data_IF_513997088630
#
_entry.id   IF_513997088630
#
_cell.length_a   1.000
_cell.length_b   1.000
_cell.length_c   1.000
_cell.angle_alpha   90.00
_cell.angle_beta   90.00
_cell.angle_gamma   90.00
#
_symmetry.space_group_name_H-M   'P 1'
#
loop_
_entity.id
_entity.type
_entity.pdbx_description
1 polymer ?
#
# COMPACT_ATOMS: atom_id res chain seq x y z
N UNK A 1 12.08 -39.71 5.91
CA UNK A 1 12.95 -39.00 5.21
C UNK A 1 12.13 -37.81 3.76
N UNK A 2 10.75 -39.27 3.40
CA UNK A 2 10.57 -38.66 1.90
C UNK A 2 9.97 -37.35 2.33
N UNK A 3 8.87 -36.54 3.26
CA UNK A 3 8.19 -35.27 3.67
C UNK A 3 9.22 -34.15 3.84
N UNK A 4 10.39 -34.62 3.96
CA UNK A 4 11.55 -33.15 4.17
C UNK A 4 11.25 -32.50 2.75
N UNK A 5 11.68 -33.43 1.52
CA UNK A 5 12.11 -33.80 0.42
C UNK A 5 11.00 -32.27 -0.35
N UNK A 6 9.94 -32.73 0.05
CA UNK A 6 8.40 -31.93 -0.57
C UNK A 6 8.16 -30.61 -0.16
N UNK A 7 8.98 -30.17 1.00
CA UNK A 7 9.08 -29.02 1.32
C UNK A 7 9.98 -27.98 0.26
N UNK A 8 10.98 -28.71 -0.05
CA UNK A 8 12.46 -27.54 -0.72
C UNK A 8 11.89 -27.31 -1.90
N UNK A 9 10.84 -27.14 -2.73
CA UNK A 9 10.09 -27.52 -3.91
C UNK A 9 9.59 -26.49 -4.58
N UNK A 10 9.23 -25.50 -3.30
CA UNK A 10 8.19 -24.41 -3.30
C UNK A 10 8.50 -23.23 -4.14
N UNK A 11 9.79 -22.69 -4.33
CA UNK A 11 9.86 -21.61 -5.19
C UNK A 11 10.39 -21.53 -7.04
N UNK A 12 10.38 -22.99 -7.53
CA UNK A 12 11.01 -22.66 -8.75
C UNK A 12 10.10 -22.11 -9.41
N UNK A 13 8.59 -21.33 -9.85
CA UNK A 13 8.27 -21.34 -10.99
C UNK A 13 8.99 -19.62 -11.09
N UNK A 14 10.03 -19.01 -11.84
CA UNK A 14 10.12 -18.33 -12.69
C UNK A 14 9.25 -17.55 -13.44
N UNK A 15 8.35 -17.23 -13.49
CA UNK A 15 7.53 -16.21 -14.56
C UNK A 15 8.67 -15.14 -15.31
N UNK A 16 8.98 -15.55 -16.25
CA UNK A 16 9.35 -14.38 -17.29
C UNK A 16 8.51 -13.84 -17.93
N UNK A 17 8.27 -12.34 -17.56
CA UNK A 17 7.48 -11.60 -18.02
C UNK A 17 8.53 -11.35 -19.10
N UNK A 18 8.43 -10.99 -20.41
CA UNK A 18 8.65 -10.15 -21.38
C UNK A 18 8.03 -8.66 -21.52
N UNK A 19 8.88 -7.98 -21.12
CA UNK A 19 8.52 -6.42 -20.80
C UNK A 19 8.75 -5.86 -22.73
N UNK A 20 7.84 -5.52 -23.04
CA UNK A 20 7.82 -5.23 -24.60
C UNK A 20 8.93 -3.91 -23.99
N UNK A 21 9.49 -3.43 -25.27
CA UNK A 21 10.70 -2.44 -25.88
C UNK A 21 9.60 -1.26 -25.33
N UNK A 22 9.39 -0.38 -24.04
CA UNK A 22 8.77 0.65 -24.25
C UNK A 22 9.11 1.43 -25.69
N UNK A 23 8.37 2.07 -26.39
CA UNK A 23 8.59 3.17 -27.33
C UNK A 23 9.63 4.12 -27.07
N UNK A 24 9.73 4.84 -27.54
CA UNK A 24 10.56 6.26 -27.43
C UNK A 24 9.73 6.81 -26.38
N UNK A 25 10.86 7.34 -25.31
CA UNK A 25 10.11 8.59 -24.75
C UNK A 25 8.64 8.34 -24.28
N UNK A 26 8.49 7.46 -22.98
CA UNK A 26 7.60 7.41 -21.72
C UNK A 26 8.23 8.29 -20.57
N UNK A 27 9.71 8.85 -21.38
CA UNK A 27 10.21 9.31 -19.62
C UNK A 27 9.33 9.30 -18.74
N UNK A 28 9.58 8.87 -17.67
CA UNK A 28 8.97 9.01 -16.02
C UNK A 28 9.62 10.29 -16.01
N UNK A 29 8.92 12.03 -16.61
CA UNK A 29 9.16 13.18 -16.24
C UNK A 29 8.57 13.15 -14.99
N UNK A 30 9.53 13.39 -13.56
CA UNK A 30 9.20 13.78 -12.22
C UNK A 30 7.99 15.07 -12.39
N UNK A 31 6.97 15.21 -11.63
CA UNK A 31 6.45 16.61 -11.83
C UNK A 31 7.42 17.72 -11.19
N UNK A 32 8.07 18.74 -12.10
CA UNK A 32 8.75 19.83 -11.44
C UNK A 32 7.74 20.09 -9.94
N UNK A 33 8.29 20.04 -9.09
CA UNK A 33 7.56 20.47 -7.27
C UNK A 33 7.83 21.94 -8.06
N UNK A 34 7.14 23.23 -7.15
CA UNK A 34 7.27 24.23 -7.20
C UNK A 34 8.52 24.69 -5.45
N UNK A 35 8.77 23.59 -5.14
CA UNK A 35 9.30 24.08 -3.80
C UNK A 35 11.20 23.60 -3.78
N UNK A 36 11.47 24.41 -3.07
CA UNK A 36 12.82 24.43 -2.75
C UNK A 36 13.04 22.93 -2.34
N UNK A 37 11.75 22.33 -1.29
CA UNK A 37 12.27 20.88 -0.28
C UNK A 37 11.30 19.91 -1.15
N UNK A 38 12.09 18.94 -1.44
CA UNK A 38 11.27 17.97 -1.66
C UNK A 38 11.13 17.00 -0.73
N UNK A 39 10.07 16.06 -0.10
CA UNK A 39 9.62 15.51 0.99
C UNK A 39 9.53 13.35 0.13
N UNK A 40 10.25 12.94 0.66
CA UNK A 40 10.30 11.60 -0.01
C UNK A 40 9.73 10.72 1.15
N UNK A 41 9.02 9.64 1.51
CA UNK A 41 8.98 8.63 2.16
C UNK A 41 8.87 7.12 1.88
N UNK A 42 9.51 6.23 2.83
CA UNK A 42 10.01 5.30 2.07
C UNK A 42 8.88 4.36 3.14
N UNK A 43 8.16 3.67 2.67
CA UNK A 43 7.72 2.61 3.51
C UNK A 43 8.44 0.65 3.80
N UNK A 44 8.66 0.49 4.48
CA UNK A 44 9.67 -0.70 4.40
C UNK A 44 8.11 -1.84 4.23
N UNK A 45 9.22 -2.98 3.94
CA UNK A 45 7.82 -4.56 4.37
C UNK A 45 8.42 -4.43 5.64
N UNK A 46 7.58 -6.04 5.82
CA UNK A 46 7.11 -6.30 7.08
C UNK A 46 5.92 -6.66 7.52
N UNK A 47 5.03 -6.86 6.15
CA UNK A 47 3.46 -7.99 6.27
C UNK A 47 2.51 -6.22 6.89
N UNK A 48 1.19 -7.00 7.70
CA UNK A 48 0.41 -6.27 8.42
C UNK A 48 0.89 -5.04 9.46
N UNK A 49 1.82 -5.72 9.85
CA UNK A 49 2.35 -4.59 11.23
C UNK A 49 3.22 -3.23 10.42
N UNK A 50 3.73 -3.80 9.29
CA UNK A 50 4.69 -2.88 8.48
C UNK A 50 3.16 -2.26 7.87
N UNK A 51 2.47 -2.53 7.39
CA UNK A 51 1.10 -1.73 6.82
C UNK A 51 0.36 -0.46 7.85
N UNK A 52 0.26 -1.32 9.14
CA UNK A 52 -0.14 -0.46 10.14
C UNK A 52 0.96 0.86 10.67
N UNK A 53 2.07 0.50 10.82
CA UNK A 53 3.45 1.13 11.23
C UNK A 53 3.52 2.29 10.08
N UNK A 54 3.17 2.06 9.05
CA UNK A 54 3.39 3.00 7.62
C UNK A 54 1.79 3.93 7.51
N UNK A 55 1.01 3.91 7.97
CA UNK A 55 -0.52 4.52 7.71
C UNK A 55 -0.19 5.20 9.50
N UNK A 56 0.11 4.87 10.41
CA UNK A 56 0.60 5.78 11.65
C UNK A 56 1.27 6.74 11.07
N UNK A 57 2.60 6.67 11.14
CA UNK A 57 3.59 7.07 10.10
C UNK A 57 2.92 7.98 9.59
N UNK A 58 2.49 8.07 8.31
CA UNK A 58 1.71 9.00 7.35
C UNK A 58 0.42 9.50 8.51
N UNK A 59 -0.18 9.46 9.18
CA UNK A 59 -0.96 10.05 9.92
C UNK A 59 0.13 10.71 10.93
N UNK A 60 0.75 10.59 11.76
CA UNK A 60 1.99 11.26 12.20
C UNK A 60 2.11 12.75 11.31
N UNK A 61 2.95 12.45 10.00
CA UNK A 61 3.28 13.83 9.34
C UNK A 61 1.90 14.18 9.35
N UNK A 62 0.59 13.76 9.11
CA UNK A 62 -0.11 14.90 9.02
C UNK A 62 -0.91 15.56 10.15
N UNK A 63 -0.17 15.43 11.27
CA UNK A 63 -0.50 16.12 12.55
C UNK A 63 0.79 16.98 12.57
N UNK A 64 1.62 16.99 11.96
CA UNK A 64 3.07 17.90 12.42
C UNK A 64 2.82 19.28 11.41
N UNK A 65 2.59 20.30 11.38
CA UNK A 65 2.74 21.50 11.00
C UNK A 65 4.15 21.91 10.59
N UNK A 66 3.72 21.70 8.96
CA UNK A 66 4.91 22.44 8.03
C UNK A 66 5.47 23.83 8.62
N UNK A 67 7.00 24.44 8.62
CA UNK A 67 7.20 25.68 8.43
C UNK A 67 6.68 26.05 7.38
N UNK A 68 6.43 27.38 7.65
CA UNK A 68 5.62 28.46 6.69
C UNK A 68 3.78 27.84 6.43
N UNK A 69 3.60 26.91 7.30
CA UNK A 69 2.26 26.83 7.74
C UNK A 69 2.06 25.03 6.98
N UNK A 70 0.58 24.74 7.10
CA UNK A 70 0.05 23.41 6.84
C UNK A 70 0.41 22.34 7.31
N UNK A 71 0.26 21.26 6.74
CA UNK A 71 1.04 19.51 7.25
C UNK A 71 1.87 19.51 6.34
N UNK A 72 2.99 18.82 7.04
CA UNK A 72 4.17 17.85 6.83
C UNK A 72 4.09 17.36 5.34
N UNK A 73 2.10 16.40 5.76
CA UNK A 73 2.21 15.16 5.19
C UNK A 73 1.74 15.90 3.05
N UNK A 74 1.30 17.04 3.41
CA UNK A 74 1.43 18.11 2.09
C UNK A 74 2.30 18.31 1.47
N UNK A 75 3.55 18.50 1.91
CA UNK A 75 4.84 18.27 1.06
C UNK A 75 5.48 17.42 0.89
N UNK A 76 4.71 15.69 0.89
CA UNK A 76 5.30 14.47 0.19
C UNK A 76 4.85 14.86 -0.68
N UNK A 77 6.05 14.35 -1.73
CA UNK A 77 5.60 14.59 -3.24
C UNK A 77 6.23 13.14 -3.73
N UNK A 78 6.39 12.30 -2.83
CA UNK A 78 7.46 10.92 -3.24
C UNK A 78 7.02 10.00 -2.06
N UNK A 79 6.28 8.67 -2.38
CA UNK A 79 6.54 7.60 -1.29
C UNK A 79 6.97 6.66 -2.47
N UNK A 80 8.29 5.96 -1.63
CA UNK A 80 8.32 4.60 -2.35
C UNK A 80 7.92 3.46 -1.12
N UNK A 81 7.54 2.68 -1.66
CA UNK A 81 7.04 1.14 -0.75
C UNK A 81 7.75 -0.23 -0.93
N UNK A 82 7.78 -0.94 -0.38
CA UNK A 82 8.31 -2.25 -0.48
C UNK A 82 6.80 -3.45 0.17
N UNK A 83 6.35 -4.60 -0.62
CA UNK A 83 5.12 -5.30 0.17
C UNK A 83 4.62 -4.78 1.22
N UNK A 84 4.42 -5.40 2.64
CA UNK A 84 3.34 -4.38 3.31
C UNK A 84 3.22 -2.86 3.49
N UNK A 85 4.31 -2.01 3.00
CA UNK A 85 4.50 -0.77 3.05
C UNK A 85 3.58 -0.57 1.55
N UNK A 86 3.42 -1.15 1.10
CA UNK A 86 2.99 -0.87 0.02
C UNK A 86 1.57 -1.27 -0.16
N UNK A 87 0.65 -2.19 0.91
CA UNK A 87 -0.49 -1.84 1.01
C UNK A 87 -0.97 -0.49 1.52
N UNK A 88 0.09 0.28 2.41
CA UNK A 88 -0.19 1.19 2.52
C UNK A 88 -0.21 2.40 1.59
N UNK A 89 1.22 2.80 1.10
CA UNK A 89 0.63 3.19 -0.09
C UNK A 89 -0.08 3.72 -1.38
N UNK A 90 -0.64 2.42 -1.18
CA UNK A 90 -2.02 1.69 -2.52
C UNK A 90 -3.03 2.23 -2.19
N UNK A 91 -3.80 2.43 -0.53
CA UNK A 91 -4.57 2.50 0.16
C UNK A 91 -4.57 4.47 0.31
N UNK A 92 -3.30 4.65 0.87
CA UNK A 92 -3.37 6.46 0.58
C UNK A 92 -3.82 6.72 -0.43
N UNK A 93 -2.97 6.43 -1.40
CA UNK A 93 -3.20 7.33 -2.89
C UNK A 93 -4.52 6.84 -3.91
N UNK A 94 -5.19 5.95 -3.34
CA UNK A 94 -6.56 5.18 -4.05
C UNK A 94 -7.28 6.01 -3.38
N UNK A 95 -6.96 6.72 -2.07
CA UNK A 95 -8.73 7.01 -0.83
C UNK A 95 -8.05 8.25 -0.18
N UNK A 96 -6.97 8.84 -0.16
CA UNK A 96 -6.70 9.87 0.53
C UNK A 96 -7.62 11.19 0.04
N UNK A 97 -8.29 12.10 0.93
CA UNK A 97 -8.97 13.37 0.36
C UNK A 97 -8.49 14.15 -0.84
N UNK A 98 -9.12 14.65 -1.57
CA UNK A 98 -8.37 15.65 -2.63
C UNK A 98 -7.35 16.58 -2.12
N UNK A 99 -6.56 16.64 -3.26
CA UNK A 99 -5.81 17.98 -2.79
C UNK A 99 -6.03 19.07 -2.20
N UNK A 100 -6.68 19.62 -2.33
CA UNK A 100 -7.52 20.80 -1.90
C UNK A 100 -7.65 20.30 -0.82
N UNK A 101 -8.06 19.63 -0.16
CA UNK A 101 -8.73 19.57 1.31
C UNK A 101 -7.46 19.86 2.02
N UNK A 102 -7.49 21.01 2.94
CA UNK A 102 -6.84 20.95 4.27
C UNK A 102 -5.98 19.96 4.90
N UNK A 103 -5.32 19.25 5.52
CA UNK A 103 -5.20 18.42 6.11
C UNK A 103 -5.55 19.13 7.74
N UNK A 104 -4.75 20.46 7.93
CA UNK A 104 -5.23 21.40 8.87
C UNK A 104 -5.50 21.95 9.01
N UNK A 105 -6.49 22.57 10.31
CA UNK A 105 -6.87 23.76 10.26
C UNK A 105 -6.50 24.94 10.83
N UNK A 106 -7.01 25.96 10.91
CA UNK A 106 -5.29 27.22 11.32
C UNK A 106 -5.07 26.91 12.59
N UNK A 107 -6.13 26.56 14.03
CA UNK A 107 -5.78 25.94 15.06
C UNK A 107 -4.58 24.84 14.98
N UNK A 108 -4.39 24.21 14.23
CA UNK A 108 -3.40 23.27 14.17
C UNK A 108 -4.15 21.84 14.28
N UNK A 109 -5.79 21.90 14.16
CA UNK A 109 -6.55 20.22 14.46
C UNK A 109 -6.53 19.82 12.92
N UNK A 110 -6.51 18.71 13.39
CA UNK A 110 -7.28 17.55 11.41
C UNK A 110 -8.52 18.43 11.36
N UNK A 111 -8.38 18.49 9.99
CA UNK A 111 -9.88 18.40 9.57
C UNK A 111 -10.73 17.11 9.79
N UNK A 112 -12.22 16.88 9.93
CA UNK A 112 -12.84 15.92 9.42
C UNK A 112 -12.26 15.03 8.81
N UNK A 113 -12.38 15.24 7.59
CA UNK A 113 -12.04 14.37 6.64
C UNK A 113 -10.84 14.28 6.26
N UNK A 114 -9.86 14.10 7.07
CA UNK A 114 -8.36 13.75 7.25
C UNK A 114 -8.33 12.76 8.57
N UNK A 115 -9.31 12.76 9.55
CA UNK A 115 -9.44 11.92 11.01
C UNK A 115 -10.23 10.80 10.21
N UNK A 116 -11.43 11.10 9.75
CA UNK A 116 -12.38 9.35 9.01
C UNK A 116 -11.28 9.14 7.95
N UNK A 117 -10.70 9.95 7.48
CA UNK A 117 -9.69 8.89 6.32
C UNK A 117 -8.68 8.25 7.56
N UNK A 118 -7.96 8.87 8.14
CA UNK A 118 -7.03 7.79 9.01
C UNK A 118 -7.80 6.99 9.96
N UNK A 119 -8.77 7.11 10.48
CA UNK A 119 -9.82 5.95 11.23
C UNK A 119 -10.01 4.75 10.35
N UNK A 120 -10.45 5.35 8.83
CA UNK A 120 -10.78 3.96 8.16
C UNK A 120 -9.57 3.26 7.77
N UNK A 121 -8.39 4.54 7.30
CA UNK A 121 -7.23 3.66 6.69
C UNK A 121 -6.90 2.74 7.90
N UNK A 122 -6.42 3.05 9.16
CA UNK A 122 -6.08 2.31 10.19
C UNK A 122 -6.76 1.18 10.37
N UNK A 123 -8.19 1.05 10.20
CA UNK A 123 -9.17 -0.11 10.53
C UNK A 123 -9.30 -1.16 9.20
N UNK A 124 -8.82 -0.29 7.81
CA UNK A 124 -8.83 -1.31 6.60
C UNK A 124 -7.08 -2.03 7.02
N UNK A 125 -5.74 -0.87 6.82
CA UNK A 125 -4.59 -2.16 6.76
C UNK A 125 -4.46 -2.64 8.21
N UNK A 126 -4.73 -2.53 9.41
CA UNK A 126 -4.48 -2.98 10.53
C UNK A 126 -5.65 -4.67 10.51
N UNK A 127 -5.88 -5.10 9.41
CA UNK A 127 -6.25 -6.31 9.54
C UNK A 127 -5.54 -7.31 8.96
N UNK A 128 -5.77 -8.35 9.56
CA UNK A 128 -5.13 -9.39 9.76
C UNK A 128 -5.56 -9.88 8.34
N UNK A 129 -4.76 -9.39 7.17
CA UNK A 129 -4.07 -10.09 5.93
C UNK A 129 -3.80 -11.57 5.87
N UNK A 130 -2.74 -11.76 6.74
CA UNK A 130 -1.78 -13.24 6.55
C UNK A 130 -2.68 -14.14 7.57
N UNK A 131 -3.46 -14.31 8.38
CA UNK A 131 -4.16 -15.42 9.04
C UNK A 131 -5.54 -14.99 7.71
N UNK A 132 -5.74 -14.35 7.14
CA UNK A 132 -6.82 -14.62 6.21
C UNK A 132 -6.18 -15.68 4.99
N UNK A 133 -4.87 -14.96 4.28
CA UNK A 133 -4.18 -15.70 3.12
C UNK A 133 -4.36 -16.66 3.63
N UNK A 134 -3.66 -17.21 5.01
CA UNK A 134 -3.14 -18.79 4.93
C UNK A 134 -4.46 -19.41 5.19
N UNK A 135 -6.21 -19.73 5.93
CA UNK A 135 -7.15 -19.88 5.61
C UNK A 135 -7.12 -20.40 4.66
N UNK A 136 -7.25 -19.51 3.73
CA UNK A 136 -7.93 -19.29 2.19
C UNK A 136 -6.99 -20.34 1.74
N UNK A 137 -5.58 -20.28 1.93
CA UNK A 137 -4.78 -21.17 1.29
C UNK A 137 -5.18 -22.60 2.03
N UNK A 138 -4.96 -22.69 3.02
CA UNK A 138 -5.54 -24.15 3.34
C UNK A 138 -6.70 -24.83 3.76
N UNK A 139 -7.77 -23.81 3.23
CA UNK A 139 -9.12 -24.68 2.80
C UNK A 139 -9.00 -25.06 1.21
N UNK A 140 -8.15 -24.60 0.55
CA UNK A 140 -8.28 -24.94 -1.08
C UNK A 140 -6.79 -25.69 -1.33
N UNK A 141 -7.21 -27.50 -1.54
CA UNK A 141 -6.88 -28.33 -1.75
C UNK A 141 -6.01 -27.67 -3.33
N UNK A 142 -6.47 -27.02 -3.93
CA UNK A 142 -5.89 -26.16 -5.24
C UNK A 142 -4.09 -25.78 -4.98
N UNK A 143 -4.01 -25.40 -4.14
CA UNK A 143 -3.18 -24.96 -3.79
C UNK A 143 -1.46 -25.52 -3.66
N UNK A 144 -2.04 -27.14 -3.15
CA UNK A 144 -0.78 -28.13 -3.73
C UNK A 144 -0.68 -28.77 -5.08
N UNK A 145 -1.58 -27.83 -5.53
CA UNK A 145 -1.42 -28.76 -7.10
C UNK A 145 -1.20 -27.78 -8.36
N UNK A 146 -0.89 -26.34 -7.85
CA UNK A 146 -0.63 -24.72 -8.74
C UNK A 146 -0.37 -24.12 -8.11
N UNK A 147 0.98 -23.58 -7.89
CA UNK A 147 1.16 -22.48 -6.85
C UNK A 147 1.31 -21.06 -7.57
N UNK A 148 0.56 -21.44 -8.77
CA UNK A 148 0.48 -19.47 -9.21
C UNK A 148 -0.60 -19.17 -8.74
N UNK A 149 -1.50 -20.44 -8.10
CA UNK A 149 -3.42 -19.77 -7.62
C UNK A 149 -2.82 -19.37 -6.20
N UNK A 150 -1.88 -19.10 -5.88
CA UNK A 150 -1.18 -18.57 -4.27
C UNK A 150 -0.89 -17.15 -4.81
N UNK A 151 -0.31 -16.81 -5.76
CA UNK A 151 -0.87 -15.19 -6.18
C UNK A 151 -2.13 -14.32 -6.45
N UNK A 152 -3.24 -15.34 -7.15
CA UNK A 152 -4.18 -15.01 -7.28
C UNK A 152 -5.44 -14.86 -6.10
N UNK A 153 -5.02 -15.34 -5.27
CA UNK A 153 -5.55 -15.68 -3.49
C UNK A 153 -5.30 -14.23 -2.83
N UNK A 154 -4.05 -14.22 -2.96
CA UNK A 154 -3.21 -12.60 -2.67
C UNK A 154 -4.16 -11.52 -2.78
N UNK A 155 -4.81 -11.47 -4.60
CA UNK A 155 -4.84 -10.46 -5.10
C UNK A 155 -6.42 -10.36 -4.71
N UNK A 156 -7.28 -11.45 -4.63
CA UNK A 156 -8.19 -11.69 -3.93
C UNK A 156 -9.05 -11.19 -2.47
N UNK A 157 -8.35 -11.23 -2.04
CA UNK A 157 -7.87 -11.45 -0.14
C UNK A 157 -7.84 -9.48 -0.52
N UNK A 158 -7.24 -8.73 -1.31
CA UNK A 158 -6.85 -7.11 -1.03
C UNK A 158 -7.62 -6.72 -1.41
N UNK A 159 -8.30 -7.12 -2.73
CA UNK A 159 -9.25 -6.61 -3.61
C UNK A 159 -10.78 -6.88 -2.27
N UNK A 160 -10.81 -7.79 -2.23
CA UNK A 160 -11.95 -7.93 -0.73
C UNK A 160 -11.96 -6.89 0.43
N UNK A 161 -10.84 -6.83 0.85
CA UNK A 161 -10.39 -6.15 2.31
C UNK A 161 -10.36 -4.92 2.40
N UNK A 162 -9.82 -4.24 0.85
CA UNK A 162 -8.50 -2.52 0.59
C UNK A 162 -9.70 -2.12 -0.35
N UNK A 163 -10.46 -2.52 -1.21
CA UNK A 163 -11.16 -1.71 -2.61
C UNK A 163 -12.47 -2.07 -1.76
N UNK A 164 -13.03 -0.60 -2.43
CA UNK A 164 -14.51 -0.78 -1.72
C UNK A 164 -15.47 -1.33 -3.00
N UNK A 165 -16.25 -2.35 -2.53
CA UNK A 165 -17.44 -2.93 -3.67
C UNK A 165 -17.64 -1.90 -4.65
N UNK A 166 -17.67 -1.87 -5.77
CA UNK A 166 -18.35 -0.84 -7.04
C UNK A 166 -17.29 0.12 -7.43
N UNK A 167 -16.06 0.50 -6.93
CA UNK A 167 -14.94 1.31 -7.85
C UNK A 167 -13.66 0.15 -8.39
N UNK A 168 -14.00 -0.96 -8.17
CA UNK A 168 -13.04 -1.87 -9.13
C UNK A 168 -13.40 -2.37 -10.80
N UNK A 169 -13.81 -1.59 -11.28
CA UNK A 169 -14.05 -1.57 -13.09
C UNK A 169 -12.59 -0.80 -13.64
N UNK A 170 -11.82 -1.19 -13.76
CA UNK A 170 -10.71 -0.74 -14.85
C UNK A 170 -10.38 -1.59 -15.81
#
# INVERSE_FOLDING_TARGET
MLAYALLLTGCASAHVVHLQKAGPETACVMPATPQDTVVGVSLSGGGSRAALFGAAGLEALARLRAPGGGSVLKRVGYLSSVSGGGLTAGYYAMHKPSHETPVLLPDGTMTEAYQTFFTEFNTKVGQDFQSALIWRQLGSFRFVLNPALAARSLIEVLQERLVVPGQGEI
#
